data_IF_012818564322
#
_entry.id   IF_012818564322
#
_cell.length_a   1.000
_cell.length_b   1.000
_cell.length_c   1.000
_cell.angle_alpha   90.00
_cell.angle_beta   90.00
_cell.angle_gamma   90.00
#
_symmetry.space_group_name_H-M   'P 1'
#
loop_
_entity.id
_entity.type
_entity.pdbx_description
1 polymer ?
#
# COMPACT_ATOMS: atom_id res chain seq x y z
N UNK A 1 0.13 18.76 -13.45
CA UNK A 1 0.94 17.98 -12.23
C UNK A 1 0.73 18.20 -11.13
N UNK A 2 0.00 17.35 -10.27
CA UNK A 2 -0.44 17.45 -8.93
C UNK A 2 0.56 17.54 -8.05
N UNK A 3 0.66 18.57 -7.14
CA UNK A 3 1.84 18.19 -5.83
C UNK A 3 2.45 17.25 -5.48
N UNK A 4 3.36 16.85 -5.29
CA UNK A 4 4.17 15.90 -4.31
C UNK A 4 3.12 15.66 -3.22
N UNK A 5 2.55 14.62 -2.84
CA UNK A 5 1.76 14.32 -1.79
C UNK A 5 2.62 14.85 -0.13
N UNK A 6 2.16 15.59 0.70
CA UNK A 6 2.08 15.93 1.90
C UNK A 6 3.42 14.44 2.39
N UNK A 7 4.29 14.26 2.93
CA UNK A 7 5.19 13.43 3.19
C UNK A 7 4.59 12.75 4.62
N UNK A 8 4.19 13.54 5.54
CA UNK A 8 3.81 12.91 6.74
C UNK A 8 2.46 12.33 6.71
N UNK A 9 1.79 13.33 5.90
CA UNK A 9 0.21 12.52 5.53
C UNK A 9 0.36 10.81 4.71
N UNK A 10 1.48 11.02 3.86
CA UNK A 10 1.86 9.79 3.41
C UNK A 10 2.16 8.63 3.95
N UNK A 11 2.94 9.01 5.07
CA UNK A 11 3.71 8.01 6.07
C UNK A 11 2.45 7.25 6.62
N UNK A 12 1.56 8.65 7.59
CA UNK A 12 0.93 8.02 7.81
C UNK A 12 -0.28 7.20 7.75
N UNK A 13 -0.77 7.62 6.64
CA UNK A 13 -1.61 6.85 5.73
C UNK A 13 -0.98 5.28 5.26
N UNK A 14 -0.26 5.07 5.07
CA UNK A 14 1.08 3.72 4.72
C UNK A 14 1.27 3.09 6.17
N UNK A 15 1.62 3.73 7.21
CA UNK A 15 1.36 2.88 8.44
C UNK A 15 0.16 2.15 8.62
N UNK A 16 -0.72 3.18 8.46
CA UNK A 16 -2.51 2.66 8.89
C UNK A 16 -3.21 1.77 8.09
N UNK A 17 -3.05 1.68 6.67
CA UNK A 17 -3.33 0.85 5.73
C UNK A 17 -2.15 -0.62 6.03
N UNK A 18 -0.95 -0.65 5.99
CA UNK A 18 -0.44 -1.63 5.92
C UNK A 18 -0.06 -2.47 7.00
N UNK A 19 0.25 -1.48 7.96
CA UNK A 19 0.68 -2.13 9.58
C UNK A 19 -0.74 -2.09 10.15
N UNK A 20 -1.40 -1.44 9.93
CA UNK A 20 -2.79 -1.75 11.20
C UNK A 20 -3.83 -2.52 10.87
N UNK A 21 -3.69 -2.11 9.09
CA UNK A 21 -5.27 -2.88 8.26
C UNK A 21 -5.01 -4.27 7.49
N UNK A 22 -4.95 -5.32 8.50
CA UNK A 22 -4.51 -6.38 8.05
C UNK A 22 -5.54 -7.38 7.41
N UNK A 23 -6.48 -6.47 6.96
CA UNK A 23 -7.53 -6.93 5.82
C UNK A 23 -7.00 -6.63 4.50
N UNK A 24 -7.41 -7.36 3.57
CA UNK A 24 -7.26 -7.05 2.16
C UNK A 24 -8.09 -6.11 1.73
N UNK A 25 -7.65 -5.13 0.86
CA UNK A 25 -8.55 -3.77 0.52
C UNK A 25 -9.81 -4.21 -0.26
N UNK A 26 -10.44 -5.61 -0.37
CA UNK A 26 -11.44 -5.74 -0.57
C UNK A 26 -12.17 -6.36 0.38
N UNK A 27 -11.46 -6.34 1.61
CA UNK A 27 -12.78 -6.47 2.93
C UNK A 27 -13.45 -4.63 2.96
N UNK A 28 -14.18 -4.40 3.39
CA UNK A 28 -15.27 -3.21 3.78
C UNK A 28 -14.77 -2.76 5.27
N UNK A 29 -13.86 -3.50 5.99
CA UNK A 29 -13.19 -2.56 7.29
C UNK A 29 -11.36 -2.12 6.66
N UNK A 30 -10.51 -1.39 7.76
CA UNK A 30 -10.99 0.01 8.42
C UNK A 30 -12.15 0.41 6.93
N UNK A 31 -13.50 1.19 7.42
CA UNK A 31 -13.89 2.47 6.87
C UNK A 31 -12.90 3.69 6.41
N UNK A 32 -12.76 4.12 5.07
CA UNK A 32 -12.44 5.58 4.44
C UNK A 32 -12.17 6.42 5.29
N UNK A 33 -13.30 6.85 5.94
CA UNK A 33 -13.56 8.09 6.89
C UNK A 33 -13.25 7.74 8.24
N UNK A 34 -12.69 6.55 8.75
CA UNK A 34 -12.07 6.55 9.67
C UNK A 34 -10.70 6.71 9.66
N UNK A 35 -10.12 5.73 8.71
CA UNK A 35 -8.79 6.10 8.41
C UNK A 35 -8.35 7.19 8.07
N UNK A 36 -9.41 8.46 7.65
CA UNK A 36 -8.79 9.66 7.27
C UNK A 36 -8.84 10.49 8.51
N UNK A 37 -9.61 10.23 9.26
CA UNK A 37 -9.78 10.75 10.80
C UNK A 37 -8.31 10.75 11.37
N UNK A 38 -7.96 9.05 11.62
CA UNK A 38 -6.86 9.07 12.19
C UNK A 38 -4.96 9.40 11.67
N UNK A 39 -5.61 9.54 10.13
CA UNK A 39 -4.22 10.33 9.30
C UNK A 39 -4.41 11.66 9.82
N UNK A 40 -5.38 12.31 9.69
CA UNK A 40 -5.66 13.71 10.37
C UNK A 40 -5.20 13.92 11.79
N UNK A 41 -5.51 13.22 12.77
CA UNK A 41 -5.12 12.86 14.23
C UNK A 41 -3.77 12.54 14.14
N UNK A 42 -2.78 11.99 13.48
CA UNK A 42 -1.61 11.46 13.42
C UNK A 42 -1.45 12.94 13.26
N UNK A 43 -1.09 13.59 11.80
CA UNK A 43 -0.45 14.49 10.96
C UNK A 43 -1.53 16.00 11.14
N UNK A 44 -1.48 16.68 12.19
CA UNK A 44 -2.57 17.73 12.68
C UNK A 44 -1.81 18.81 11.92
N UNK A 45 -0.76 19.06 11.46
CA UNK A 45 -0.14 19.80 10.58
C UNK A 45 -0.39 19.65 9.13
N UNK A 46 -0.61 18.83 8.39
CA UNK A 46 -1.27 18.53 7.55
C UNK A 46 -2.97 18.95 7.05
N UNK A 47 -3.04 19.40 5.85
CA UNK A 47 -4.26 19.90 5.83
C UNK A 47 -5.18 18.75 5.19
N UNK A 48 -6.81 19.18 5.51
CA UNK A 48 -7.67 17.89 4.94
C UNK A 48 -7.19 17.27 3.57
N UNK A 49 -6.76 18.19 2.81
CA UNK A 49 -6.61 17.81 1.39
C UNK A 49 -5.70 16.55 0.99
N UNK A 50 -4.52 17.36 1.70
CA UNK A 50 -3.00 16.25 1.63
C UNK A 50 -3.68 15.21 2.60
N UNK A 51 -4.09 14.84 3.75
CA UNK A 51 -4.53 13.26 4.22
C UNK A 51 -5.54 12.57 2.90
N UNK A 52 -6.42 13.31 2.62
CA UNK A 52 -7.39 12.64 1.48
C UNK A 52 -6.30 12.06 0.38
N UNK A 53 -5.10 13.11 0.04
CA UNK A 53 -4.71 12.44 -1.03
C UNK A 53 -3.34 11.72 -0.79
N UNK A 54 -2.97 11.56 -0.09
CA UNK A 54 -2.16 10.37 0.73
C UNK A 54 -3.06 8.93 0.98
N UNK A 55 -4.16 9.06 1.55
CA UNK A 55 -5.17 7.89 1.88
C UNK A 55 -5.57 7.32 0.38
N UNK A 56 -5.75 7.98 -0.60
CA UNK A 56 -6.22 7.81 -1.46
C UNK A 56 -4.92 7.12 -2.34
N UNK A 57 -3.66 7.15 -2.90
CA UNK A 57 -3.05 7.12 -3.09
C UNK A 57 -2.38 5.76 -2.33
N UNK A 58 -2.25 5.58 -1.01
CA UNK A 58 -1.60 4.29 -0.65
C UNK A 58 -3.32 3.27 -0.52
N UNK A 59 -4.40 3.59 -1.03
CA UNK A 59 -5.58 2.69 -0.86
C UNK A 59 -4.74 1.88 -2.31
N UNK A 60 -4.27 2.60 -3.46
CA UNK A 60 -4.46 2.07 -4.91
C UNK A 60 -2.89 1.54 -4.36
N UNK A 61 -2.11 1.66 -3.44
CA UNK A 61 -0.93 0.95 -3.67
C UNK A 61 -1.48 -0.44 -3.33
N UNK A 62 -2.37 -0.58 -1.61
CA UNK A 62 -3.13 -1.52 -1.56
C UNK A 62 -3.89 -2.35 -2.50
N UNK A 63 -4.36 -2.13 -3.40
CA UNK A 63 -4.45 -3.04 -4.31
C UNK A 63 -3.81 -3.48 -5.14
N UNK A 64 -2.93 -2.21 -6.27
CA UNK A 64 -1.69 -3.13 -6.56
C UNK A 64 -1.11 -4.28 -6.27
N UNK A 65 -0.58 -4.11 -4.59
CA UNK A 65 0.24 -5.41 -4.43
C UNK A 65 -0.66 -6.41 -3.97
N UNK A 66 -2.14 -6.38 -3.26
CA UNK A 66 -2.72 -7.73 -3.46
C UNK A 66 -3.02 -8.54 -4.76
N UNK A 67 -3.26 -7.72 -6.21
CA UNK A 67 -3.08 -8.00 -7.51
C UNK A 67 -1.43 -8.35 -7.85
N UNK A 68 -0.53 -7.86 -7.74
CA UNK A 68 1.01 -7.89 -7.72
C UNK A 68 1.05 -9.42 -7.16
N UNK A 69 0.76 -9.32 -5.68
CA UNK A 69 1.03 -10.40 -5.13
C UNK A 69 -0.01 -11.98 -5.32
N UNK A 70 -0.85 -11.84 -6.17
CA UNK A 70 -1.67 -12.83 -6.66
C UNK A 70 -1.23 -13.44 -7.73
N UNK A 71 -1.02 -12.53 -8.82
CA UNK A 71 0.08 -12.50 -10.00
C UNK A 71 1.16 -13.57 -9.64
N UNK A 72 2.00 -13.27 -8.42
CA UNK A 72 2.98 -13.96 -8.46
C UNK A 72 2.69 -15.36 -7.73
N UNK A 73 1.38 -15.56 -6.66
CA UNK A 73 1.56 -16.68 -6.29
C UNK A 73 0.82 -17.87 -7.71
N UNK A 74 0.42 -17.31 -8.85
CA UNK A 74 -0.12 -17.50 -9.88
C UNK A 74 1.21 -18.14 -11.01
N UNK A 75 3.02 -17.44 -10.52
CA UNK A 75 3.58 -17.69 -10.98
C UNK A 75 4.09 -16.74 -12.48
N UNK A 76 3.33 -15.50 -12.72
CA UNK A 76 3.58 -14.94 -13.69
C UNK A 76 4.56 -14.39 -13.53
N UNK A 77 5.42 -13.88 -12.62
CA UNK A 77 6.71 -13.50 -12.60
C UNK A 77 7.96 -14.78 -12.54
N UNK A 78 7.64 -15.59 -13.09
CA UNK A 78 8.68 -16.71 -12.86
C UNK A 78 8.95 -17.55 -11.59
N UNK A 79 9.81 -17.77 -11.38
CA UNK A 79 10.05 -18.84 -10.48
C UNK A 79 11.36 -18.32 -9.31
N UNK A 80 11.59 -18.97 -8.51
CA UNK A 80 12.79 -18.38 -6.98
C UNK A 80 12.75 -17.01 -7.07
N UNK A 81 14.55 -16.56 -6.65
CA UNK A 81 14.61 -15.95 -5.73
C UNK A 81 14.10 -14.64 -6.65
N UNK A 82 14.57 -14.86 -7.93
CA UNK A 82 14.75 -13.75 -8.83
C UNK A 82 12.63 -12.94 -9.64
N UNK A 83 11.51 -14.08 -9.17
CA UNK A 83 10.63 -13.82 -9.39
C UNK A 83 9.85 -12.75 -8.38
N UNK A 84 10.35 -12.97 -7.20
CA UNK A 84 10.00 -11.95 -5.93
C UNK A 84 10.76 -10.47 -6.52
N UNK A 85 11.73 -10.05 -6.50
CA UNK A 85 12.06 -9.07 -7.08
C UNK A 85 11.41 -8.73 -8.38
N UNK A 86 11.24 -9.11 -9.35
CA UNK A 86 10.51 -9.43 -10.41
C UNK A 86 9.10 -8.11 -10.45
N UNK A 87 8.25 -8.84 -9.40
CA UNK A 87 6.97 -8.45 -8.61
C UNK A 87 7.26 -7.20 -8.16
N UNK A 88 8.25 -7.05 -7.23
CA UNK A 88 8.76 -5.77 -6.48
C UNK A 88 8.94 -4.54 -7.66
N UNK A 89 9.60 -5.19 -8.45
CA UNK A 89 9.58 -4.39 -9.73
C UNK A 89 8.40 -3.84 -10.49
N UNK A 90 7.74 -4.43 -10.69
CA UNK A 90 6.30 -4.45 -11.13
C UNK A 90 5.40 -3.53 -10.32
N UNK A 91 5.16 -3.91 -9.08
CA UNK A 91 4.57 -2.90 -7.86
C UNK A 91 4.91 -1.37 -7.70
N UNK A 92 6.25 -1.18 -7.94
CA UNK A 92 6.80 0.21 -8.17
C UNK A 92 6.85 0.64 -9.66
N UNK A 93 6.53 0.41 -10.67
CA UNK A 93 6.27 0.52 -11.55
C UNK A 93 4.82 0.92 -11.40
N UNK A 94 3.88 0.18 -11.36
CA UNK A 94 2.67 0.13 -11.14
C UNK A 94 2.46 1.40 -9.89
N UNK A 95 2.79 1.81 -8.81
CA UNK A 95 2.65 2.60 -8.55
C UNK A 95 3.96 3.38 -7.53
N UNK A 96 4.48 4.57 -8.39
CA UNK A 96 5.83 5.00 -7.93
C UNK A 96 5.63 6.37 -6.83
N UNK A 97 6.51 6.39 -6.43
CA UNK A 97 6.74 7.14 -5.08
C UNK A 97 6.68 7.03 -3.78
N UNK A 98 7.14 5.74 -3.74
CA UNK A 98 7.10 5.17 -2.36
C UNK A 98 8.74 4.43 -1.97
N UNK A 99 9.08 4.04 -0.52
CA UNK A 99 10.53 3.92 -0.53
C UNK A 99 10.57 2.04 -1.32
N UNK A 100 11.39 1.61 -1.26
CA UNK A 100 11.94 0.36 -0.96
C UNK A 100 11.58 -0.60 0.04
N UNK A 101 11.75 0.46 1.09
CA UNK A 101 11.17 -0.54 1.96
C UNK A 101 9.52 -0.79 2.45
N UNK A 102 9.09 0.37 1.89
CA UNK A 102 7.47 0.58 1.83
C UNK A 102 6.95 -0.92 0.83
N UNK A 103 7.43 -0.85 -0.78
CA UNK A 103 6.87 -1.66 -1.46
C UNK A 103 7.46 -3.39 -0.78
N UNK A 104 8.23 -3.39 0.07
CA UNK A 104 8.64 -4.74 0.36
C UNK A 104 7.84 -4.73 1.50
N UNK A 105 7.51 -4.03 2.59
CA UNK A 105 6.51 -3.80 3.19
C UNK A 105 5.03 -4.25 2.95
N UNK A 106 4.83 -3.69 1.78
CA UNK A 106 3.02 -3.59 0.83
C UNK A 106 3.50 -5.06 0.34
N UNK A 107 4.03 -5.58 -0.81
CA UNK A 107 4.16 -6.78 -1.29
C UNK A 107 4.34 -7.86 0.04
N UNK A 108 4.76 -7.83 1.20
CA UNK A 108 4.70 -8.58 2.38
C UNK A 108 3.12 -9.28 2.71
N UNK A 109 2.89 -7.85 3.02
CA UNK A 109 1.17 -7.43 3.59
C UNK A 109 0.13 -8.09 2.29
N UNK A 110 0.27 -7.96 1.13
CA UNK A 110 -0.37 -8.39 -0.32
C UNK A 110 0.15 -10.28 -0.49
N UNK A 111 0.93 -10.37 -0.08
CA UNK A 111 1.49 -11.69 0.33
C UNK A 111 0.07 -12.51 0.98
N UNK A 112 0.25 -12.25 2.13
CA UNK A 112 -0.58 -12.75 2.92
C UNK A 112 -2.04 -12.66 2.61
N UNK A 113 -2.50 -11.67 2.15
CA UNK A 113 -3.92 -11.44 1.93
C UNK A 113 -4.50 -12.52 0.80
N UNK A 114 -3.37 -12.34 -0.36
CA UNK A 114 -3.10 -13.77 -1.37
C UNK A 114 -3.30 -14.75 -0.90
N UNK A 115 -3.17 -15.01 0.34
CA UNK A 115 -3.07 -16.66 0.89
C UNK A 115 -2.05 -17.14 1.13
N UNK A 116 -0.45 -16.33 0.34
CA UNK A 116 0.76 -16.94 1.01
C UNK A 116 0.66 -16.59 2.61
N UNK A 117 0.70 -16.97 3.43
CA UNK A 117 1.18 -16.80 5.03
C UNK A 117 2.16 -17.69 5.08
N UNK A 118 3.86 -17.40 5.18
CA UNK A 118 4.96 -17.88 5.16
C UNK A 118 4.53 -18.76 6.99
#
# INVERSE_FOLDING_TARGET
MMPPPDPAALSAAFVLVFRQGRSPPSCPAPNDTDLLNRIRDAVPAASPSACRDALVRVRRLSFDAEEVASSFRSGEYGLGDAAAAAALVDLEEKNPGFSTAEYRTAFAVGRMWAGMAD
#
